data_IF_876365009898
#
_entry.id   IF_876365009898
#
_cell.length_a   1.000
_cell.length_b   1.000
_cell.length_c   1.000
_cell.angle_alpha   90.00
_cell.angle_beta   90.00
_cell.angle_gamma   90.00
#
_symmetry.space_group_name_H-M   'P 1'
#
loop_
_entity.id
_entity.type
_entity.pdbx_description
1 polymer ?
#
# COMPACT_ATOMS: atom_id res chain seq x y z
N UNK A 1 24.12 19.76 -24.02
CA UNK A 1 25.36 20.29 -23.33
C UNK A 1 25.00 21.36 -22.25
N UNK A 2 25.44 20.70 -21.29
CA UNK A 2 25.25 22.19 -19.77
C UNK A 2 26.24 22.90 -20.27
N UNK A 3 26.43 24.08 -20.42
CA UNK A 3 27.29 25.25 -20.17
C UNK A 3 26.94 26.22 -18.78
N UNK A 4 27.82 25.71 -18.26
CA UNK A 4 28.26 26.88 -16.87
C UNK A 4 28.49 28.56 -17.07
N UNK A 5 27.55 29.26 -16.65
CA UNK A 5 27.54 30.82 -16.76
C UNK A 5 27.36 31.37 -15.45
N UNK A 6 28.22 31.95 -15.13
CA UNK A 6 28.29 33.21 -13.83
C UNK A 6 26.91 33.62 -13.84
N UNK A 7 26.41 33.93 -12.01
CA UNK A 7 24.73 34.13 -12.47
C UNK A 7 24.85 35.96 -12.81
N UNK A 8 26.03 36.43 -12.61
CA UNK A 8 26.00 38.03 -12.53
C UNK A 8 25.61 38.17 -14.47
N UNK A 9 26.60 37.01 -15.35
CA UNK A 9 26.37 37.01 -16.15
C UNK A 9 25.51 36.73 -17.09
N UNK A 10 24.21 35.80 -16.53
CA UNK A 10 23.09 34.86 -17.22
C UNK A 10 21.49 35.78 -16.93
N UNK A 11 22.11 37.06 -16.85
CA UNK A 11 20.77 38.10 -17.18
C UNK A 11 20.07 37.78 -18.79
N UNK A 12 19.32 37.29 -18.40
CA UNK A 12 18.49 37.03 -19.69
C UNK A 12 18.02 35.70 -20.17
N UNK A 13 18.64 34.79 -19.82
CA UNK A 13 18.58 33.25 -19.55
C UNK A 13 17.29 32.86 -19.01
N UNK A 14 17.10 31.66 -19.71
CA UNK A 14 16.28 30.45 -19.33
C UNK A 14 16.28 29.64 -18.43
N UNK A 15 16.28 29.42 -16.93
CA UNK A 15 16.59 28.53 -16.12
C UNK A 15 15.73 26.99 -16.60
N UNK A 16 16.91 26.28 -16.92
CA UNK A 16 17.12 24.91 -17.50
C UNK A 16 15.68 24.13 -16.10
N UNK A 17 15.71 24.10 -14.84
CA UNK A 17 15.26 23.26 -14.12
C UNK A 17 14.84 24.12 -12.56
N UNK A 18 14.20 23.89 -11.78
CA UNK A 18 14.02 24.51 -10.25
C UNK A 18 15.20 25.02 -9.55
N UNK A 19 15.12 25.66 -9.41
CA UNK A 19 15.82 26.38 -7.72
C UNK A 19 15.21 26.13 -6.46
N UNK A 20 15.38 25.31 -5.89
CA UNK A 20 14.82 25.31 -4.44
C UNK A 20 15.72 26.04 -3.49
N UNK A 21 15.50 26.90 -2.65
CA UNK A 21 15.73 27.57 -1.44
C UNK A 21 15.66 26.38 -0.16
N UNK A 22 16.42 26.50 0.47
CA UNK A 22 16.59 25.51 1.67
C UNK A 22 16.76 26.08 2.88
N UNK A 23 16.15 26.78 4.00
CA UNK A 23 16.45 27.41 4.93
C UNK A 23 16.03 26.34 6.27
N UNK A 24 16.75 25.74 6.88
CA UNK A 24 16.67 24.65 8.24
C UNK A 24 15.52 24.82 9.26
N UNK A 25 15.00 24.74 9.02
CA UNK A 25 14.18 24.67 10.34
C UNK A 25 12.95 25.58 9.77
N UNK A 26 13.25 26.65 8.75
CA UNK A 26 11.92 27.33 8.86
C UNK A 26 11.51 27.25 7.12
N UNK A 27 12.05 26.82 6.44
CA UNK A 27 11.70 26.88 4.54
C UNK A 27 12.10 25.77 3.57
N UNK A 28 11.26 25.20 2.82
CA UNK A 28 11.74 24.44 1.95
C UNK A 28 10.76 24.34 0.82
N UNK A 29 11.07 25.47 -0.27
CA UNK A 29 10.56 25.04 -1.48
C UNK A 29 11.12 26.08 -2.87
N UNK A 30 10.46 25.55 -3.77
CA UNK A 30 10.96 26.12 -5.17
C UNK A 30 11.03 28.09 -5.59
N UNK A 31 11.95 28.44 -5.54
CA UNK A 31 12.33 29.80 -5.44
C UNK A 31 12.08 30.51 -6.77
N UNK A 32 12.59 29.53 -7.98
CA UNK A 32 12.62 29.32 -8.95
C UNK A 32 11.58 28.73 -9.90
N UNK A 33 11.28 29.21 -10.97
CA UNK A 33 10.26 28.05 -12.09
C UNK A 33 11.73 27.61 -12.98
N UNK A 34 11.64 26.12 -13.39
CA UNK A 34 12.42 26.35 -14.70
C UNK A 34 11.41 27.16 -16.07
N UNK A 35 11.95 27.15 -16.84
CA UNK A 35 11.65 28.40 -17.64
C UNK A 35 11.76 30.04 -17.71
N UNK A 36 11.78 30.01 -16.29
CA UNK A 36 11.91 31.89 -15.45
C UNK A 36 13.00 32.38 -16.11
N UNK A 37 12.66 33.87 -16.94
CA UNK A 37 14.06 34.38 -17.37
C UNK A 37 14.33 35.02 -16.55
N UNK A 38 16.27 34.89 -16.47
CA UNK A 38 17.06 35.72 -15.13
C UNK A 38 16.75 37.29 -15.61
N UNK A 39 16.23 37.84 -14.15
CA UNK A 39 16.44 39.48 -14.42
C UNK A 39 17.79 39.66 -13.24
N UNK A 40 17.92 41.31 -13.57
CA UNK A 40 19.16 41.67 -12.29
C UNK A 40 18.64 41.68 -11.12
N UNK A 41 17.41 42.10 -10.98
CA UNK A 41 16.48 41.91 -9.54
C UNK A 41 16.86 39.99 -8.84
N UNK A 42 17.13 39.17 -10.01
CA UNK A 42 17.22 37.84 -9.12
C UNK A 42 18.27 37.45 -8.79
N UNK A 43 19.60 38.27 -9.40
CA UNK A 43 21.04 37.96 -8.83
C UNK A 43 21.03 37.70 -7.47
N UNK A 44 20.89 38.92 -6.39
CA UNK A 44 20.52 38.42 -5.04
C UNK A 44 20.37 36.79 -4.83
N UNK A 45 18.95 37.10 -4.84
CA UNK A 45 18.25 35.52 -4.49
C UNK A 45 19.15 34.51 -4.80
N UNK A 46 19.94 34.43 -6.33
CA UNK A 46 20.65 33.37 -6.66
C UNK A 46 21.56 32.96 -6.24
N UNK A 47 22.06 34.14 -5.67
CA UNK A 47 23.51 34.24 -4.57
C UNK A 47 23.05 33.57 -3.47
N UNK A 48 22.27 34.31 -2.98
CA UNK A 48 21.65 33.49 -1.30
C UNK A 48 21.08 32.50 -1.02
N UNK A 49 21.13 30.92 -2.06
CA UNK A 49 20.48 29.98 -2.24
C UNK A 49 21.88 29.13 -2.99
N UNK A 50 22.86 29.99 -2.77
CA UNK A 50 24.54 29.62 -3.23
C UNK A 50 24.68 28.82 -4.29
N UNK A 51 24.13 29.87 -5.73
CA UNK A 51 24.25 29.91 -6.99
C UNK A 51 25.47 30.94 -7.46
N UNK A 52 26.41 30.67 -7.03
CA UNK A 52 27.77 31.71 -8.25
C UNK A 52 27.51 31.29 -9.70
N UNK A 53 26.67 30.17 -9.89
CA UNK A 53 26.81 30.07 -11.56
C UNK A 53 25.77 29.10 -11.76
N UNK A 54 24.99 29.27 -13.24
CA UNK A 54 23.47 28.99 -13.76
C UNK A 54 24.28 28.34 -15.03
N UNK A 55 22.89 26.95 -15.08
CA UNK A 55 23.57 26.01 -16.11
C UNK A 55 22.44 26.61 -17.31
N UNK A 56 23.31 27.45 -18.64
CA UNK A 56 22.27 27.12 -20.41
C UNK A 56 22.29 25.72 -19.96
N UNK A 57 21.00 24.88 -20.98
CA UNK A 57 21.10 23.63 -21.58
C UNK A 57 20.45 24.06 -23.10
N UNK A 58 21.18 23.05 -23.89
CA UNK A 58 20.66 22.51 -24.76
C UNK A 58 20.68 21.22 -25.16
N UNK A 59 19.34 20.40 -24.92
CA UNK A 59 19.16 19.05 -25.00
C UNK A 59 19.80 18.57 -26.90
N UNK A 60 20.78 17.69 -26.51
CA UNK A 60 21.12 16.96 -27.74
C UNK A 60 20.22 15.92 -28.20
N UNK A 61 19.87 15.11 -29.31
CA UNK A 61 19.00 14.26 -29.51
C UNK A 61 19.55 13.03 -29.11
N UNK A 62 18.80 12.05 -28.82
CA UNK A 62 18.84 11.15 -27.70
C UNK A 62 18.85 10.95 -25.97
N UNK A 63 18.69 12.63 -25.64
CA UNK A 63 19.05 12.67 -24.23
C UNK A 63 16.84 13.63 -24.12
N UNK A 64 17.33 13.19 -22.87
CA UNK A 64 15.75 14.12 -22.19
C UNK A 64 16.09 14.65 -20.78
N UNK A 65 15.36 15.60 -20.93
CA UNK A 65 15.15 16.98 -19.58
C UNK A 65 14.38 16.13 -18.24
N UNK A 66 14.73 15.58 -17.18
CA UNK A 66 14.45 14.71 -15.78
C UNK A 66 12.92 14.89 -16.05
N UNK A 67 12.35 16.54 -15.75
CA UNK A 67 10.97 15.99 -16.44
C UNK A 67 10.19 15.55 -17.06
N UNK A 68 10.81 15.36 -18.34
CA UNK A 68 10.18 14.66 -19.31
C UNK A 68 10.74 13.34 -19.17
N UNK A 69 11.60 12.64 -18.56
CA UNK A 69 12.25 11.28 -18.37
C UNK A 69 11.17 11.02 -17.36
N UNK A 70 11.06 11.84 -15.88
CA UNK A 70 10.09 11.78 -14.79
C UNK A 70 8.36 11.34 -15.52
N UNK A 71 8.16 12.19 -16.13
CA UNK A 71 6.80 12.29 -16.44
C UNK A 71 6.21 10.54 -17.64
N UNK A 72 7.65 10.34 -18.11
CA UNK A 72 7.72 9.13 -18.63
C UNK A 72 7.19 7.71 -18.30
N UNK A 73 8.55 8.00 -17.04
CA UNK A 73 8.51 6.88 -16.06
C UNK A 73 7.46 6.77 -15.24
N UNK A 74 7.04 7.81 -14.90
CA UNK A 74 5.43 7.34 -14.37
C UNK A 74 4.02 7.10 -15.55
N UNK A 75 4.59 7.45 -16.78
CA UNK A 75 3.35 6.77 -17.65
C UNK A 75 3.55 5.26 -17.64
N UNK A 76 4.71 4.46 -17.66
CA UNK A 76 5.08 3.26 -18.24
C UNK A 76 4.67 2.36 -17.27
N UNK A 77 4.89 3.12 -15.65
CA UNK A 77 4.10 2.09 -14.38
C UNK A 77 2.39 2.51 -14.72
N UNK A 78 2.08 3.36 -14.56
CA UNK A 78 0.21 3.83 -14.27
C UNK A 78 -0.09 3.01 -15.46
N UNK A 79 -1.14 1.74 -15.27
CA UNK A 79 -1.57 1.46 -15.80
C UNK A 79 -3.20 1.29 -16.18
N UNK A 80 -3.79 1.70 -14.84
CA UNK A 80 -4.81 1.67 -14.09
C UNK A 80 -6.04 3.21 -14.41
N UNK A 81 -6.97 3.26 -14.95
CA UNK A 81 -7.80 4.51 -14.45
C UNK A 81 -8.03 5.10 -13.33
N UNK A 82 -7.68 4.08 -12.26
CA UNK A 82 -8.10 4.54 -10.98
C UNK A 82 -6.65 5.75 -10.30
N UNK A 83 -5.78 5.49 -11.03
CA UNK A 83 -4.19 5.98 -10.61
C UNK A 83 -4.22 7.48 -11.76
N UNK A 84 -3.89 8.47 -10.76
CA UNK A 84 -3.40 9.93 -11.02
C UNK A 84 -2.17 10.37 -10.78
N UNK A 85 -1.73 10.94 -12.24
CA UNK A 85 -0.23 11.30 -12.64
C UNK A 85 -0.15 12.86 -11.78
N UNK A 86 1.09 13.30 -10.82
CA UNK A 86 1.37 14.84 -10.63
C UNK A 86 1.89 15.31 -11.55
N UNK A 87 1.66 16.97 -11.72
CA UNK A 87 3.18 17.19 -12.90
C UNK A 87 3.87 17.10 -12.29
N UNK A 88 5.18 17.50 -13.16
CA UNK A 88 6.61 17.21 -12.57
C UNK A 88 7.22 18.63 -11.89
N UNK A 89 7.67 18.09 -11.15
CA UNK A 89 8.12 18.93 -9.46
C UNK A 89 9.07 18.42 -9.65
N UNK A 90 10.38 19.17 -9.66
CA UNK A 90 12.04 19.09 -9.44
C UNK A 90 12.10 17.52 -9.59
N UNK A 91 12.41 17.66 -11.31
CA UNK A 91 12.52 15.96 -11.54
C UNK A 91 11.26 15.00 -11.65
N UNK A 92 10.58 15.44 -10.53
CA UNK A 92 9.69 14.01 -10.00
C UNK A 92 8.21 14.30 -10.20
N UNK A 93 7.82 12.72 -10.93
CA UNK A 93 6.21 12.36 -10.96
C UNK A 93 5.78 11.39 -9.67
N UNK A 94 4.69 11.49 -9.02
CA UNK A 94 3.97 11.20 -8.76
C UNK A 94 2.74 10.50 -9.19
N UNK A 95 2.66 8.57 -8.93
CA UNK A 95 1.51 8.55 -8.96
C UNK A 95 0.66 8.13 -7.73
N UNK A 96 -0.44 8.98 -7.85
CA UNK A 96 -1.63 8.78 -6.84
C UNK A 96 -2.87 7.61 -6.69
N UNK A 97 -3.39 7.24 -6.15
CA UNK A 97 -4.33 6.44 -5.99
C UNK A 97 -5.53 7.51 -6.10
N UNK A 98 -6.99 7.03 -6.50
CA UNK A 98 -8.37 8.26 -6.86
C UNK A 98 -8.95 7.31 -6.02
N UNK A 99 -9.04 6.27 -5.29
CA UNK A 99 -9.76 5.25 -4.76
C UNK A 99 -9.37 4.92 -3.31
N UNK A 100 -10.71 4.21 -2.39
CA UNK A 100 -10.01 3.85 -1.17
C UNK A 100 -9.47 2.29 -1.68
N UNK A 101 -8.70 1.83 -1.62
CA UNK A 101 -8.39 0.27 -1.77
C UNK A 101 -7.05 -0.21 -1.35
N UNK A 102 -6.73 -1.27 -2.27
CA UNK A 102 -5.55 -2.15 -1.77
C UNK A 102 -4.72 -2.24 -2.82
N UNK A 103 -3.60 -1.55 -2.72
CA UNK A 103 -2.79 -1.08 -3.54
C UNK A 103 -1.93 -2.60 -3.76
N UNK A 104 -1.56 -3.07 -4.92
CA UNK A 104 -0.68 -4.07 -5.55
C UNK A 104 0.31 -3.42 -6.53
N UNK A 105 1.24 -3.94 -6.16
CA UNK A 105 3.10 -3.52 -6.79
C UNK A 105 3.36 -4.84 -6.99
N UNK A 106 3.68 -4.43 -8.66
CA UNK A 106 5.00 -5.64 -9.33
C UNK A 106 6.49 -5.12 -8.41
N UNK A 107 6.79 -5.88 -7.21
CA UNK A 107 8.01 -6.16 -6.82
C UNK A 107 9.09 -6.24 -7.54
N UNK A 108 9.14 -7.17 -8.60
CA UNK A 108 10.41 -7.63 -10.00
C UNK A 108 10.27 -6.54 -10.62
N UNK A 109 8.86 -6.15 -11.21
CA UNK A 109 9.14 -4.54 -11.69
C UNK A 109 10.41 -3.38 -11.34
N UNK A 110 9.38 -3.39 -10.08
CA UNK A 110 10.64 -2.12 -9.23
C UNK A 110 12.07 -2.98 -9.33
N UNK A 111 11.90 -3.89 -9.00
CA UNK A 111 13.65 -3.79 -8.70
C UNK A 111 14.69 -4.00 -10.09
N UNK A 112 13.82 -4.89 -11.28
CA UNK A 112 14.73 -4.26 -12.31
C UNK A 112 14.84 -2.55 -12.88
N UNK A 113 13.62 -2.08 -13.03
CA UNK A 113 13.76 -0.51 -13.15
C UNK A 113 14.71 0.19 -12.11
N UNK A 114 14.58 -0.14 -10.97
CA UNK A 114 16.01 0.55 -10.12
C UNK A 114 17.54 -0.45 -10.53
N UNK A 115 17.61 -1.43 -10.90
CA UNK A 115 18.84 -2.25 -11.58
C UNK A 115 19.56 -1.20 -13.22
N UNK A 116 18.40 -0.16 -13.33
CA UNK A 116 19.05 0.40 -14.41
C UNK A 116 19.87 2.06 -14.18
N UNK A 117 20.99 2.26 -14.08
CA UNK A 117 21.92 3.25 -13.44
C UNK A 117 21.03 4.71 -14.29
N UNK A 118 21.18 5.08 -13.33
CA UNK A 118 20.01 7.36 -13.00
C UNK A 118 18.56 7.02 -12.93
N UNK A 119 18.13 5.84 -12.59
CA UNK A 119 16.44 5.97 -13.00
C UNK A 119 16.33 5.29 -11.34
N UNK A 120 15.40 5.84 -10.96
CA UNK A 120 14.59 6.45 -9.62
C UNK A 120 13.07 5.75 -9.62
N UNK A 121 12.76 4.50 -9.20
CA UNK A 121 11.10 4.30 -9.11
C UNK A 121 11.19 3.61 -7.04
N UNK A 122 10.50 4.66 -6.31
CA UNK A 122 10.05 3.91 -5.30
C UNK A 122 8.81 4.11 -5.24
N UNK A 123 8.51 3.18 -4.44
CA UNK A 123 7.23 2.96 -3.67
C UNK A 123 6.51 2.71 -2.61
N UNK A 124 5.43 2.33 -2.36
CA UNK A 124 4.95 1.91 -1.16
C UNK A 124 4.80 0.56 -1.24
N UNK A 125 4.81 -0.44 -0.19
CA UNK A 125 5.06 -1.38 -0.07
C UNK A 125 3.58 -1.98 -0.73
N UNK A 126 3.26 -3.20 -1.27
CA UNK A 126 2.28 -3.94 -1.94
C UNK A 126 1.40 -4.36 -0.90
N UNK A 127 0.21 -4.72 -1.15
CA UNK A 127 -0.53 -4.90 -0.27
C UNK A 127 -1.13 -3.98 1.05
N UNK A 128 -0.74 -3.06 0.44
CA UNK A 128 -0.99 -1.47 1.51
C UNK A 128 -2.72 -0.95 1.55
N UNK A 129 -3.31 -1.11 2.64
CA UNK A 129 -4.45 -0.16 2.46
C UNK A 129 -4.04 1.49 1.92
N UNK A 130 -4.78 2.42 0.66
CA UNK A 130 -4.13 3.40 0.51
C UNK A 130 -6.25 4.48 0.30
N UNK A 131 -6.08 5.29 0.61
CA UNK A 131 -7.11 6.05 0.50
C UNK A 131 -6.62 7.21 -0.49
N UNK A 132 -7.91 7.36 -0.90
CA UNK A 132 -8.50 8.29 -2.26
C UNK A 132 -7.09 9.60 -2.10
N UNK A 133 -6.64 10.03 -3.09
CA UNK A 133 -4.88 11.03 -3.20
C UNK A 133 -4.00 10.72 -2.36
N UNK A 134 -3.71 9.72 -2.16
CA UNK A 134 -2.49 8.52 -1.24
C UNK A 134 -1.40 8.85 -2.55
N UNK A 135 -0.08 8.91 -2.32
CA UNK A 135 0.67 8.51 -3.44
C UNK A 135 1.54 7.10 -3.03
N UNK A 136 1.32 6.78 -4.09
CA UNK A 136 2.01 5.27 -4.35
C UNK A 136 3.43 5.02 -5.08
N UNK A 137 3.69 5.53 -5.59
CA UNK A 137 4.73 5.71 -6.18
C UNK A 137 5.58 7.11 -7.06
N UNK A 138 6.85 7.61 -6.11
CA UNK A 138 7.54 8.24 -7.23
C UNK A 138 8.26 8.09 -7.80
N UNK A 139 8.87 8.88 -9.03
CA UNK A 139 9.73 8.70 -10.27
C UNK A 139 10.51 9.93 -10.65
N UNK A 140 11.59 9.55 -10.68
CA UNK A 140 12.64 10.21 -11.02
C UNK A 140 13.92 9.95 -11.71
N UNK A 141 14.94 10.56 -12.12
CA UNK A 141 16.45 10.46 -12.73
C UNK A 141 16.91 11.61 -11.51
N UNK A 142 18.00 11.23 -11.68
CA UNK A 142 19.23 11.48 -11.06
C UNK A 142 19.61 12.79 -11.41
N UNK A 143 20.06 12.82 -12.83
CA UNK A 143 20.61 13.90 -13.60
C UNK A 143 19.81 14.65 -14.02
N UNK A 144 19.89 16.22 -14.21
CA UNK A 144 19.14 17.15 -14.82
C UNK A 144 18.98 16.40 -16.27
N UNK A 145 19.66 15.52 -16.64
CA UNK A 145 19.90 15.18 -18.37
C UNK A 145 20.18 13.88 -18.53
N UNK A 146 19.38 13.38 -18.97
CA UNK A 146 19.65 11.33 -19.07
C UNK A 146 19.68 11.30 -20.51
N UNK A 147 20.15 9.79 -21.13
CA UNK A 147 19.91 9.14 -21.66
C UNK A 147 18.52 8.64 -22.34
N UNK A 148 18.16 9.25 -23.24
CA UNK A 148 16.38 8.71 -23.90
C UNK A 148 16.55 7.09 -23.21
N UNK A 149 17.54 6.22 -23.80
CA UNK A 149 17.82 4.88 -23.95
C UNK A 149 17.01 4.13 -22.78
N UNK A 150 17.74 4.54 -21.55
CA UNK A 150 17.72 4.10 -20.60
C UNK A 150 16.11 3.88 -19.80
N UNK A 151 15.24 5.38 -20.61
CA UNK A 151 13.82 5.51 -20.37
C UNK A 151 12.70 4.77 -21.00
N UNK A 152 13.48 4.42 -22.07
CA UNK A 152 12.81 3.52 -23.19
C UNK A 152 13.12 1.82 -22.74
N UNK A 153 14.72 1.54 -22.20
CA UNK A 153 14.26 0.36 -21.31
C UNK A 153 13.22 0.02 -20.47
N UNK A 154 12.66 1.27 -19.29
CA UNK A 154 11.82 0.72 -18.42
C UNK A 154 10.18 0.35 -19.04
N UNK A 155 10.25 1.52 -20.15
CA UNK A 155 8.78 1.61 -20.92
C UNK A 155 9.07 -0.37 -22.04
N UNK A 156 10.00 -0.65 -21.96
CA UNK A 156 10.22 -1.95 -23.07
C UNK A 156 9.75 -3.04 -21.79
N UNK A 157 10.44 -3.10 -20.40
CA UNK A 157 10.32 -3.36 -19.25
C UNK A 157 8.82 -3.93 -18.87
N UNK A 158 8.07 -2.92 -19.02
CA UNK A 158 7.03 -2.55 -18.74
C UNK A 158 6.02 -3.13 -19.71
N UNK A 159 6.25 -3.17 -20.83
CA UNK A 159 5.49 -3.62 -21.69
C UNK A 159 5.90 -5.43 -21.74
N UNK A 160 6.97 -6.36 -21.50
CA UNK A 160 7.02 -7.27 -21.45
C UNK A 160 6.52 -7.79 -20.15
N UNK A 161 6.55 -7.30 -19.14
CA UNK A 161 5.45 -8.03 -17.97
C UNK A 161 4.20 -7.69 -17.86
N UNK A 162 3.45 -6.42 -18.83
CA UNK A 162 2.25 -6.87 -19.06
C UNK A 162 1.55 -7.93 -20.51
N UNK A 163 2.83 -8.18 -21.05
CA UNK A 163 2.38 -9.59 -21.92
C UNK A 163 2.57 -10.65 -21.48
N UNK A 164 3.27 -10.97 -20.25
CA UNK A 164 3.45 -11.98 -19.10
C UNK A 164 1.85 -11.77 -18.28
N UNK A 165 0.84 -10.84 -18.25
CA UNK A 165 -0.21 -10.90 -17.66
C UNK A 165 0.07 -9.90 -16.57
N UNK A 166 1.30 -9.74 -16.00
CA UNK A 166 0.85 -8.70 -14.42
C UNK A 166 1.05 -7.28 -14.87
N UNK A 167 -0.50 -7.09 -13.49
CA UNK A 167 -0.56 -5.72 -13.34
C UNK A 167 0.93 -4.92 -12.63
N UNK A 168 1.37 -4.02 -13.24
CA UNK A 168 2.60 -3.11 -12.36
C UNK A 168 2.30 -2.50 -11.34
N UNK A 169 1.26 -2.03 -11.36
CA UNK A 169 0.68 -1.08 -10.61
C UNK A 169 -0.90 -0.97 -10.44
N UNK A 170 -1.23 -1.39 -9.49
CA UNK A 170 -3.26 -1.38 -9.18
C UNK A 170 -3.59 -0.71 -7.86
N UNK A 171 -5.05 -0.51 -7.32
CA UNK A 171 -5.68 -0.29 -6.79
C UNK A 171 -6.90 -0.91 -6.07
N UNK A 172 -6.80 -2.33 -6.10
CA UNK A 172 -7.95 -3.16 -5.89
C UNK A 172 -9.27 -3.03 -5.07
N UNK A 173 -10.50 -2.25 -5.65
CA UNK A 173 -11.50 -1.39 -4.83
C UNK A 173 -11.86 -2.83 -3.66
N UNK A 174 -12.34 -2.42 -2.17
CA UNK A 174 -12.91 -3.10 -1.51
C UNK A 174 -14.34 -2.99 -2.05
N UNK A 175 -14.58 -4.37 -2.14
CA UNK A 175 -16.10 -4.85 -1.82
C UNK A 175 -16.66 -4.60 -0.56
N UNK A 176 -18.18 -4.28 -0.74
CA UNK A 176 -18.91 -4.10 0.68
C UNK A 176 -19.24 -5.90 1.13
N UNK A 177 -18.66 -6.23 1.89
CA UNK A 177 -18.68 -7.10 2.38
C UNK A 177 -19.81 -7.59 3.65
N UNK A 178 -21.02 -8.47 3.66
CA UNK A 178 -21.91 -8.74 4.74
C UNK A 178 -20.65 -9.68 5.53
N UNK A 179 -20.86 -8.98 6.57
CA UNK A 179 -19.47 -9.65 7.98
C UNK A 179 -20.68 -10.93 8.96
N UNK A 180 -20.33 -11.69 9.15
CA UNK A 180 -20.96 -12.91 10.55
C UNK A 180 -19.93 -12.63 11.36
N UNK A 181 -20.48 -12.26 12.73
CA UNK A 181 -19.27 -12.29 13.89
C UNK A 181 -19.69 -13.39 15.07
N UNK A 182 -18.87 -14.39 15.68
CA UNK A 182 -18.85 -14.86 16.39
C UNK A 182 -18.09 -14.61 17.73
N UNK A 183 -18.46 -14.27 18.40
CA UNK A 183 -17.95 -14.16 20.32
C UNK A 183 -17.97 -15.38 20.88
N UNK A 184 -16.86 -16.20 21.45
CA UNK A 184 -16.56 -16.93 22.06
C UNK A 184 -16.24 -16.30 23.49
N UNK A 185 -16.86 -17.92 24.29
CA UNK A 185 -16.19 -17.25 26.17
C UNK A 185 -17.73 -17.52 27.12
N UNK A 186 -17.49 -18.27 28.05
CA UNK A 186 -19.04 -18.70 28.50
C UNK A 186 -19.25 -17.58 29.29
N UNK A 187 -17.82 -16.79 29.94
CA UNK A 187 -18.16 -15.54 30.76
C UNK A 187 -18.89 -14.37 29.51
N UNK A 188 -18.59 -13.90 28.57
CA UNK A 188 -19.12 -13.13 28.03
C UNK A 188 -20.63 -13.72 27.30
N UNK A 189 -20.83 -14.93 27.78
CA UNK A 189 -22.49 -15.52 26.79
C UNK A 189 -23.38 -15.79 28.04
N UNK A 190 -22.43 -15.41 29.13
CA UNK A 190 -23.60 -15.54 30.74
C UNK A 190 -23.10 -14.19 30.84
N UNK A 191 -23.11 -13.49 30.65
CA UNK A 191 -23.25 -11.78 30.79
C UNK A 191 -22.48 -11.42 31.75
N UNK A 192 -21.40 -11.98 32.34
CA UNK A 192 -20.09 -11.26 33.60
C UNK A 192 -19.22 -10.36 33.20
N UNK A 193 -19.12 -10.99 32.05
CA UNK A 193 -17.81 -9.54 31.26
C UNK A 193 -18.86 -9.05 29.96
N UNK A 194 -18.23 -7.90 29.49
CA UNK A 194 -19.00 -7.07 27.97
C UNK A 194 -17.95 -7.69 27.36
N UNK A 195 -18.58 -7.67 26.06
CA UNK A 195 -17.74 -8.41 24.18
C UNK A 195 -17.16 -6.51 24.69
N UNK A 196 -15.56 -6.75 24.46
CA UNK A 196 -14.79 -6.01 23.39
C UNK A 196 -14.61 -6.01 22.20
N UNK A 197 -14.52 -7.49 21.68
CA UNK A 197 -13.60 -7.81 20.33
C UNK A 197 -15.10 -7.42 19.51
N UNK A 198 -16.36 -7.30 19.89
CA UNK A 198 -17.20 -6.76 18.74
C UNK A 198 -17.15 -5.11 18.52
N UNK A 199 -16.93 -4.48 19.22
CA UNK A 199 -17.16 -3.08 18.66
C UNK A 199 -15.37 -2.81 17.99
N UNK A 200 -14.74 -3.42 18.59
CA UNK A 200 -12.96 -3.48 17.78
C UNK A 200 -13.31 -4.00 16.19
N UNK A 201 -13.70 -5.11 15.94
CA UNK A 201 -14.59 -5.73 14.52
C UNK A 201 -14.91 -4.85 14.01
N UNK A 202 -16.17 -4.37 13.89
CA UNK A 202 -17.03 -3.89 13.81
C UNK A 202 -16.48 -2.48 13.10
N UNK A 203 -15.67 -2.06 13.55
CA UNK A 203 -15.25 -0.49 13.19
C UNK A 203 -13.63 -0.74 12.53
N UNK A 204 -13.08 -1.94 12.72
CA UNK A 204 -11.87 -2.51 11.19
C UNK A 204 -12.39 -2.63 10.17
N UNK A 205 -14.33 -3.65 10.04
CA UNK A 205 -14.43 -3.86 9.57
C UNK A 205 -15.27 -2.69 8.30
N UNK A 206 -16.00 -1.36 9.04
CA UNK A 206 -16.23 -0.46 8.71
C UNK A 206 -15.35 0.39 7.83
N UNK A 207 -14.20 0.48 8.27
CA UNK A 207 -13.13 1.04 8.24
C UNK A 207 -12.75 0.87 6.52
N UNK A 208 -13.12 -0.04 6.03
CA UNK A 208 -13.18 -1.19 4.66
C UNK A 208 -14.22 -1.44 3.91
N UNK A 209 -14.98 -0.18 4.47
CA UNK A 209 -16.80 -0.19 3.59
C UNK A 209 -17.44 -1.53 3.90
N UNK A 210 -16.69 -2.33 4.67
CA UNK A 210 -17.50 -3.52 4.84
C UNK A 210 -18.74 -3.76 6.23
N UNK A 211 -19.47 -4.37 6.54
CA UNK A 211 -20.75 -4.25 7.19
C UNK A 211 -20.38 -5.42 8.28
N UNK A 212 -20.15 -5.47 9.33
CA UNK A 212 -20.87 -6.41 10.26
C UNK A 212 -22.75 -6.86 10.35
N UNK A 213 -23.56 -7.61 9.91
CA UNK A 213 -24.75 -7.86 9.69
C UNK A 213 -24.89 -8.50 10.64
N UNK A 214 -24.95 -9.59 11.35
CA UNK A 214 -24.95 -9.93 12.97
C UNK A 214 -23.94 -10.74 13.61
N UNK A 215 -23.84 -10.42 14.98
CA UNK A 215 -23.08 -10.76 15.69
C UNK A 215 -23.91 -11.65 17.17
N UNK A 216 -23.11 -13.16 16.93
CA UNK A 216 -23.42 -14.12 17.73
C UNK A 216 -22.53 -14.61 18.85
N UNK A 217 -23.36 -15.19 19.90
CA UNK A 217 -22.33 -15.17 21.01
C UNK A 217 -22.60 -16.78 21.41
N UNK A 218 -21.70 -17.43 21.65
CA UNK A 218 -22.10 -18.95 21.88
C UNK A 218 -20.71 -19.21 22.82
N UNK A 219 -21.25 -20.19 23.78
CA UNK A 219 -20.09 -20.84 25.02
C UNK A 219 -18.64 -21.40 23.83
N UNK A 220 -18.21 -21.96 25.16
CA UNK A 220 -16.99 -22.54 24.53
C UNK A 220 -16.96 -24.16 24.27
N UNK A 221 -17.85 -24.60 23.47
CA UNK A 221 -17.95 -25.85 23.08
C UNK A 221 -17.89 -25.95 21.23
N UNK A 222 -17.69 -26.96 20.81
CA UNK A 222 -17.21 -27.07 19.60
C UNK A 222 -18.44 -26.95 18.89
N UNK A 223 -19.76 -27.77 19.63
CA UNK A 223 -21.07 -27.90 18.26
C UNK A 223 -21.85 -26.46 18.48
N UNK A 224 -22.04 -26.01 19.76
CA UNK A 224 -22.73 -24.42 19.40
C UNK A 224 -21.65 -23.81 18.70
N UNK A 225 -20.11 -23.54 18.73
CA UNK A 225 -19.97 -23.00 17.63
C UNK A 225 -20.02 -23.31 16.55
N UNK A 226 -19.56 -24.51 16.21
CA UNK A 226 -20.02 -24.96 14.42
C UNK A 226 -21.51 -24.85 14.47
N UNK A 227 -22.62 -25.07 15.41
CA UNK A 227 -24.03 -24.35 14.98
C UNK A 227 -24.04 -22.93 14.73
N UNK A 228 -23.04 -21.90 15.00
CA UNK A 228 -23.28 -20.93 14.86
C UNK A 228 -22.93 -20.39 13.36
N UNK A 229 -22.04 -21.03 12.81
CA UNK A 229 -21.04 -20.35 11.84
C UNK A 229 -22.02 -21.37 10.61
N UNK A 230 -22.84 -22.31 10.86
CA UNK A 230 -23.61 -22.62 9.86
C UNK A 230 -24.89 -21.72 9.82
N UNK A 231 -25.42 -21.32 10.53
CA UNK A 231 -26.17 -20.21 11.16
C UNK A 231 -26.14 -19.15 9.95
N UNK A 232 -25.07 -18.14 10.40
CA UNK A 232 -24.69 -17.36 9.53
C UNK A 232 -24.37 -17.32 8.07
N UNK A 233 -23.82 -18.47 7.49
CA UNK A 233 -23.54 -18.61 6.67
C UNK A 233 -24.89 -18.85 5.78
N UNK A 234 -25.93 -19.67 6.84
CA UNK A 234 -27.31 -19.59 6.35
C UNK A 234 -28.12 -18.45 5.94
N UNK A 235 -27.84 -17.02 6.26
CA UNK A 235 -27.81 -16.26 6.39
C UNK A 235 -27.26 -14.92 4.84
N UNK A 236 -26.19 -16.11 4.00
CA UNK A 236 -25.61 -15.43 3.46
C UNK A 236 -24.48 -14.23 3.82
N UNK A 237 -24.03 -14.55 4.61
CA UNK A 237 -22.40 -13.69 4.88
C UNK A 237 -21.46 -14.02 3.78
N UNK A 238 -20.39 -12.99 3.67
CA UNK A 238 -19.90 -12.93 2.33
C UNK A 238 -18.37 -13.70 3.67
N UNK A 239 -18.55 -13.30 5.00
CA UNK A 239 -16.83 -13.46 6.03
C UNK A 239 -17.73 -13.88 7.43
N UNK A 240 -16.67 -14.82 7.95
CA UNK A 240 -17.11 -15.53 9.16
C UNK A 240 -16.08 -14.86 9.91
N UNK A 241 -16.41 -14.42 11.01
CA UNK A 241 -15.06 -14.28 11.81
C UNK A 241 -15.56 -14.55 13.18
N UNK A 242 -14.36 -15.14 14.11
CA UNK A 242 -14.50 -15.81 15.22
C UNK A 242 -13.55 -15.86 16.45
N UNK A 243 -14.17 -15.04 17.39
CA UNK A 243 -13.08 -14.07 18.46
C UNK A 243 -13.77 -15.03 19.84
N UNK A 244 -12.77 -14.38 20.79
CA UNK A 244 -12.90 -14.63 22.17
C UNK A 244 -12.18 -15.97 22.74
N UNK A 245 -11.97 -16.90 21.65
CA UNK A 245 -10.99 -18.16 21.93
C UNK A 245 -10.33 -17.84 20.50
N UNK A 246 -9.12 -18.64 19.86
CA UNK A 246 -7.81 -18.86 19.17
C UNK A 246 -6.70 -19.05 19.93
N UNK A 247 -6.49 -19.32 21.38
CA UNK A 247 -5.22 -19.60 22.27
C UNK A 247 -4.69 -21.57 21.60
N UNK A 248 -3.67 -21.55 22.27
CA UNK A 248 -3.09 -22.76 21.95
C UNK A 248 -3.67 -23.57 22.85
N UNK A 249 -4.70 -22.85 23.59
CA UNK A 249 -4.94 -23.60 25.38
C UNK A 249 -5.77 -25.07 24.70
N UNK A 250 -5.52 -26.04 25.43
CA UNK A 250 -6.09 -27.37 25.44
C UNK A 250 -7.64 -27.71 25.52
N UNK A 251 -8.53 -26.19 25.92
CA UNK A 251 -9.95 -26.17 26.83
C UNK A 251 -10.40 -24.77 25.32
N UNK A 252 -9.66 -24.64 24.67
CA UNK A 252 -10.10 -23.42 23.65
C UNK A 252 -10.44 -24.64 22.39
N UNK A 253 -11.70 -24.25 21.95
CA UNK A 253 -12.63 -25.50 21.30
C UNK A 253 -13.03 -24.85 19.79
N UNK A 254 -12.16 -23.26 19.76
CA UNK A 254 -12.41 -22.52 18.52
C UNK A 254 -11.52 -22.99 17.42
N UNK A 255 -10.43 -22.95 17.42
CA UNK A 255 -10.03 -23.57 16.06
C UNK A 255 -10.55 -24.86 15.80
N UNK A 256 -10.55 -25.96 16.53
CA UNK A 256 -11.32 -27.32 16.44
C UNK A 256 -12.81 -27.33 15.93
N UNK A 257 -13.41 -26.57 16.63
CA UNK A 257 -14.86 -26.20 15.86
C UNK A 257 -15.07 -25.77 14.10
N UNK A 258 -13.94 -24.63 13.98
CA UNK A 258 -13.56 -24.38 12.64
C UNK A 258 -13.27 -25.40 11.89
N UNK A 259 -12.47 -26.22 12.13
CA UNK A 259 -12.66 -27.30 11.19
C UNK A 259 -13.71 -28.43 11.63
N UNK A 260 -13.99 -28.94 12.54
CA UNK A 260 -15.17 -29.53 12.94
C UNK A 260 -16.37 -29.06 11.55
N UNK A 261 -16.95 -27.95 11.49
CA UNK A 261 -17.52 -27.22 10.58
C UNK A 261 -17.66 -27.86 9.03
N UNK A 262 -16.21 -28.23 8.68
CA UNK A 262 -15.98 -28.80 7.69
C UNK A 262 -14.96 -27.57 6.99
N UNK A 263 -14.76 -26.85 7.21
CA UNK A 263 -13.91 -25.84 6.56
C UNK A 263 -12.65 -26.29 6.17
N UNK A 264 -11.95 -25.91 5.37
CA UNK A 264 -10.83 -26.11 4.65
C UNK A 264 -9.94 -24.98 5.09
N UNK A 265 -8.94 -25.62 6.37
CA UNK A 265 -7.76 -24.65 7.17
C UNK A 265 -6.62 -24.58 5.81
N UNK A 266 -6.53 -22.97 6.19
CA UNK A 266 -5.27 -22.44 4.98
C UNK A 266 -4.31 -22.72 6.23
N UNK A 267 -4.37 -22.22 7.07
CA UNK A 267 -3.04 -21.76 8.25
C UNK A 267 -4.12 -21.87 9.26
N UNK A 268 -3.19 -22.69 10.78
CA UNK A 268 -3.31 -22.02 11.67
C UNK A 268 -2.73 -21.46 12.10
N UNK A 269 -2.54 -19.96 12.68
CA UNK A 269 -1.30 -19.59 12.48
C UNK A 269 -0.79 -18.97 11.74
N UNK A 270 0.30 -17.58 12.27
CA UNK A 270 0.90 -16.65 10.52
C UNK A 270 2.44 -16.09 11.47
N UNK A 271 3.29 -16.36 10.38
CA UNK A 271 4.77 -15.39 10.72
C UNK A 271 4.99 -14.20 10.75
N UNK A 272 4.11 -13.76 11.78
CA UNK A 272 3.84 -12.43 12.26
C UNK A 272 3.25 -12.55 13.29
N UNK A 273 4.17 -10.83 14.58
CA UNK A 273 4.09 -10.41 15.46
C UNK A 273 3.35 -8.90 15.32
N UNK A 274 1.79 -8.54 16.39
CA UNK A 274 1.35 -9.24 16.68
C UNK A 274 -0.02 -10.29 15.77
N UNK A 275 -0.33 -11.10 16.09
CA UNK A 275 -1.52 -11.87 15.21
C UNK A 275 -1.01 -13.50 15.04
N UNK A 276 0.36 -13.99 15.94
CA UNK A 276 0.19 -15.16 15.43
C UNK A 276 -0.11 -16.38 15.23
N UNK A 277 -1.51 -16.52 16.49
CA UNK A 277 -2.44 -17.50 16.50
C UNK A 277 -3.95 -16.88 15.51
N UNK A 278 -3.71 -16.11 14.57
CA UNK A 278 -4.63 -15.73 13.96
C UNK A 278 -4.99 -17.07 12.56
N UNK A 279 -6.07 -17.97 12.43
CA UNK A 279 -6.55 -18.55 11.84
C UNK A 279 -7.05 -18.22 10.54
N UNK A 280 -6.70 -18.91 9.20
CA UNK A 280 -7.42 -18.73 8.11
C UNK A 280 -7.93 -20.00 7.72
N UNK A 281 -9.22 -20.40 7.32
CA UNK A 281 -10.20 -20.95 6.67
C UNK A 281 -11.28 -20.94 5.63
N UNK A 282 -11.92 -21.59 4.93
CA UNK A 282 -12.50 -21.54 3.97
C UNK A 282 -13.58 -22.48 4.09
N UNK A 283 -15.17 -22.27 3.78
CA UNK A 283 -16.02 -23.25 3.89
C UNK A 283 -16.57 -22.64 2.80
N UNK A 284 -16.73 -23.47 1.70
CA UNK A 284 -16.86 -23.03 0.41
C UNK A 284 -15.90 -22.21 -0.18
N UNK A 285 -16.80 -21.16 -0.67
CA UNK A 285 -16.08 -19.99 -0.93
C UNK A 285 -16.19 -18.74 -0.09
N UNK A 286 -16.56 -19.00 1.27
CA UNK A 286 -16.72 -18.02 2.50
C UNK A 286 -15.35 -17.98 3.42
N UNK A 287 -14.71 -16.91 3.25
CA UNK A 287 -13.59 -17.29 4.43
C UNK A 287 -14.19 -17.26 5.69
N UNK A 288 -13.46 -17.85 6.71
CA UNK A 288 -13.45 -17.65 8.17
C UNK A 288 -12.51 -17.44 8.67
N UNK A 289 -12.19 -16.05 9.58
CA UNK A 289 -11.11 -15.68 10.14
C UNK A 289 -11.32 -16.49 11.72
N UNK A 290 -10.38 -16.69 12.21
CA UNK A 290 -10.36 -17.17 13.85
C UNK A 290 -9.01 -15.74 14.62
N UNK A 291 -9.67 -15.08 15.08
CA UNK A 291 -9.04 -13.82 15.87
C UNK A 291 -8.37 -13.87 16.80
N UNK A 292 -6.93 -13.74 17.00
CA UNK A 292 -6.71 -13.49 18.35
C UNK A 292 -6.49 -12.98 19.41
N UNK A 293 -6.54 -12.58 20.55
CA UNK A 293 -6.50 -11.75 21.24
C UNK A 293 -5.90 -10.56 21.32
N UNK A 294 -4.66 -10.26 20.51
CA UNK A 294 -4.09 -9.16 20.21
C UNK A 294 -5.33 -8.14 19.66
N UNK A 295 -6.34 -8.50 18.14
CA UNK A 295 -7.02 -7.63 17.86
C UNK A 295 -7.73 -6.90 18.58
N UNK A 296 -8.01 -7.40 19.69
CA UNK A 296 -8.74 -5.76 20.70
C UNK A 296 -7.37 -4.76 21.49
N UNK A 297 -6.55 -4.84 21.01
CA UNK A 297 -5.54 -4.02 22.00
C UNK A 297 -4.41 -3.45 20.75
N UNK A 298 -4.10 -4.32 20.28
CA UNK A 298 -2.84 -3.81 19.11
C UNK A 298 -3.38 -3.18 18.05
N UNK A 299 -2.87 -2.03 17.75
CA UNK A 299 -3.37 -1.27 16.66
C UNK A 299 -3.39 -2.10 15.14
N UNK A 300 -1.84 -2.87 15.34
CA UNK A 300 -1.61 -3.54 13.58
C UNK A 300 -1.81 -5.10 14.01
N UNK A 301 -2.03 -5.75 13.87
CA UNK A 301 -2.13 -7.16 13.38
C UNK A 301 -2.41 -8.52 12.40
N UNK A 302 -1.90 -9.11 12.37
CA UNK A 302 -2.04 -10.33 11.39
C UNK A 302 -3.24 -10.03 10.68
N UNK A 303 -4.40 -10.02 11.26
CA UNK A 303 -5.55 -9.26 10.99
C UNK A 303 -5.61 -8.48 10.30
N UNK A 304 -5.32 -7.12 10.54
CA UNK A 304 -4.99 -6.14 9.62
C UNK A 304 -3.97 -6.03 8.35
N UNK A 305 -3.50 -6.97 8.32
CA UNK A 305 -2.95 -7.66 7.13
C UNK A 305 -3.69 -8.45 5.83
N UNK A 306 -4.50 -9.47 6.47
CA UNK A 306 -5.39 -10.31 5.67
C UNK A 306 -6.74 -9.68 5.72
N UNK A 307 -7.09 -9.35 6.66
CA UNK A 307 -8.44 -8.78 6.01
C UNK A 307 -8.72 -7.84 4.84
N UNK A 308 -7.71 -6.79 4.79
CA UNK A 308 -8.50 -6.02 3.66
C UNK A 308 -8.06 -6.56 2.29
N UNK A 309 -6.97 -8.04 2.16
CA UNK A 309 -7.36 -8.41 0.85
C UNK A 309 -8.26 -9.51 0.89
N UNK A 310 -9.15 -10.02 1.75
CA UNK A 310 -10.05 -10.87 1.66
C UNK A 310 -11.46 -9.49 1.01
N UNK A 311 -11.20 -8.34 1.53
CA UNK A 311 -12.01 -7.36 1.30
C UNK A 311 -11.57 -6.50 -0.71
N UNK A 312 -10.87 -7.02 -1.06
CA UNK A 312 -10.33 -6.45 -1.91
C UNK A 312 -10.67 -7.96 -3.15
N UNK A 313 -10.96 -8.81 -2.48
CA UNK A 313 -11.49 -10.22 -3.34
C UNK A 313 -9.93 -10.91 -3.74
N UNK A 314 -9.21 -11.16 -2.83
CA UNK A 314 -8.45 -12.43 -2.83
C UNK A 314 -8.89 -13.15 -1.97
N UNK A 315 -8.37 -14.97 -2.54
CA UNK A 315 -8.33 -15.44 -2.11
C UNK A 315 -7.12 -15.80 -1.26
N UNK A 316 -6.72 -16.11 0.03
CA UNK A 316 -5.60 -16.28 0.62
C UNK A 316 -5.23 -17.54 0.83
N UNK A 317 -3.55 -17.69 0.16
CA UNK A 317 -3.38 -18.89 -0.65
C UNK A 317 -2.46 -19.44 1.05
N UNK A 318 -1.25 -20.49 1.41
CA UNK A 318 -0.37 -21.08 2.23
C UNK A 318 0.75 -19.83 2.07
N UNK A 319 1.02 -20.13 0.60
CA UNK A 319 2.36 -18.72 0.31
C UNK A 319 2.58 -17.52 1.03
N UNK A 320 0.96 -16.86 0.63
CA UNK A 320 0.38 -15.81 1.74
C UNK A 320 0.68 -15.22 3.12
N UNK A 321 0.12 -16.44 3.96
CA UNK A 321 0.93 -16.72 5.04
C UNK A 321 2.29 -17.10 5.28
N UNK A 322 2.80 -17.70 4.52
CA UNK A 322 4.25 -17.58 4.66
C UNK A 322 5.33 -16.22 4.27
N UNK A 323 5.10 -16.03 3.58
CA UNK A 323 5.46 -14.31 2.96
C UNK A 323 5.37 -13.61 4.02
N UNK A 324 4.49 -13.33 5.32
CA UNK A 324 4.04 -12.59 6.38
C UNK A 324 5.50 -12.49 7.49
N UNK A 325 6.33 -13.64 7.06
CA UNK A 325 7.87 -13.83 8.31
C UNK A 325 8.35 -12.73 7.74
N UNK A 326 8.70 -12.16 6.39
CA UNK A 326 9.82 -11.49 6.10
C UNK A 326 9.12 -9.71 6.09
N UNK A 327 9.84 -8.91 7.46
CA UNK A 327 8.91 -7.73 8.00
C UNK A 327 7.90 -8.03 9.08
N UNK A 328 7.55 -9.29 8.78
CA UNK A 328 6.44 -9.20 9.78
C UNK A 328 6.74 -9.22 11.82
N UNK A 329 7.65 -8.76 11.82
CA UNK A 329 8.10 -8.36 13.29
C UNK A 329 8.20 -7.14 13.61
N UNK A 330 6.25 -6.74 14.35
CA UNK A 330 6.04 -5.26 14.46
C UNK A 330 6.72 -5.10 15.70
N UNK A 331 6.71 -4.29 15.95
CA UNK A 331 6.95 -3.00 17.98
C UNK A 331 5.80 -2.61 18.03
N UNK A 332 4.86 -3.21 18.52
CA UNK A 332 3.82 -2.30 18.88
C UNK A 332 3.61 -1.24 20.07
#
# INVERSE_FOLDING_TARGET
MLREVKVEDAIGMILPHDLTQILPGEFKGRLFRKGHQVTEADIPALLSIGKEHIYAMELQPGYLHEDEAAQRLAKAIAGDSSLRLTEPHEGKVNVKSEIHGLAKIDKAFVDAVNAIDEVVLSTIRSNTVVQAGASLVGTRVIPLIVDEAKVVEVERLAAARREEGFTLLEVKPFRKLRVGVITTGSEVFKGRIQDKFGPIVKEKVAQLGSEVVDQRFALDDSEAIVGEIHALLALGVDLVLVTGGMSVDPDDRTPGAIKQAGARVVSYGTPMLPGSMLMIAYLGDVPIMGLPGCVMHDPYTSFDVLLPRICAGETILRSDITEMGYGGFYQC
#
